data_IF_712399882132
#
_entry.id   IF_712399882132
#
_cell.length_a   1.000
_cell.length_b   1.000
_cell.length_c   1.000
_cell.angle_alpha   90.00
_cell.angle_beta   90.00
_cell.angle_gamma   90.00
#
_symmetry.space_group_name_H-M   'P 1'
#
loop_
_entity.id
_entity.type
_entity.pdbx_description
1 polymer ?
#
# COMPACT_ATOMS: atom_id res chain seq x y z
N UNK A 1 -3.20 27.49 0.50
CA UNK A 1 -4.55 28.43 0.16
C UNK A 1 -5.93 27.82 0.77
N UNK A 2 -5.88 26.36 1.12
CA UNK A 2 -7.05 25.98 1.71
C UNK A 2 -6.65 25.98 3.08
N UNK A 3 -5.51 25.84 4.08
CA UNK A 3 -5.23 25.99 5.17
C UNK A 3 -5.12 27.29 5.55
N UNK A 4 -5.11 28.57 4.59
CA UNK A 4 -5.40 30.08 5.25
C UNK A 4 -6.32 30.16 5.93
N UNK A 5 -7.30 29.36 5.07
CA UNK A 5 -8.68 29.82 5.73
C UNK A 5 -9.41 29.19 7.37
N UNK A 6 -8.47 28.77 8.04
CA UNK A 6 -8.66 28.44 9.46
C UNK A 6 -9.76 27.30 9.89
N UNK A 7 -10.35 26.83 8.77
CA UNK A 7 -11.90 25.93 9.01
C UNK A 7 -11.04 24.39 8.73
N UNK A 8 -10.04 24.24 7.92
CA UNK A 8 -9.31 22.58 7.67
C UNK A 8 -8.99 22.16 9.27
N UNK A 9 -9.08 21.04 9.31
CA UNK A 9 -9.16 20.08 11.12
C UNK A 9 -8.11 19.17 10.60
N UNK A 10 -8.52 18.32 8.99
CA UNK A 10 -7.32 17.17 8.74
C UNK A 10 -6.96 17.12 7.41
N UNK A 11 -5.65 16.56 6.70
CA UNK A 11 -5.72 16.16 5.56
C UNK A 11 -5.20 14.97 5.66
N UNK A 12 -5.74 14.13 4.92
CA UNK A 12 -5.67 12.78 4.75
C UNK A 12 -5.25 12.20 3.34
N UNK A 13 -3.95 11.21 3.57
CA UNK A 13 -3.31 10.87 2.58
C UNK A 13 -2.59 9.52 2.21
N UNK A 14 -3.09 8.98 1.16
CA UNK A 14 -2.43 7.61 0.69
C UNK A 14 -0.63 7.71 0.65
N UNK A 15 0.20 7.50 0.69
CA UNK A 15 1.88 7.69 0.03
C UNK A 15 2.27 7.57 -0.97
N UNK A 16 1.01 5.86 -1.08
CA UNK A 16 0.92 4.93 -2.41
C UNK A 16 -0.02 4.63 -2.87
N UNK A 17 -0.97 5.44 -3.59
CA UNK A 17 -2.74 5.76 -3.79
C UNK A 17 -2.94 3.96 -4.06
N UNK A 18 -4.27 3.67 -3.96
CA UNK A 18 -4.13 1.97 -3.34
C UNK A 18 -5.15 1.89 -4.93
N UNK A 19 -5.68 1.88 -5.02
CA UNK A 19 -7.24 1.65 -6.23
C UNK A 19 -7.08 2.78 -7.46
N UNK A 20 -6.45 4.06 -6.77
CA UNK A 20 -6.19 5.32 -7.74
C UNK A 20 -4.83 4.74 -8.82
N UNK A 21 -4.45 3.83 -8.55
CA UNK A 21 -3.06 3.51 -9.71
C UNK A 21 -1.83 3.44 -9.48
N UNK A 22 -1.10 3.13 -7.97
CA UNK A 22 -0.22 3.60 -7.44
C UNK A 22 0.62 4.87 -7.69
N UNK A 23 -0.08 6.02 -7.92
CA UNK A 23 0.65 7.04 -7.98
C UNK A 23 1.41 7.36 -6.33
N UNK A 24 2.69 7.57 -6.44
CA UNK A 24 3.27 8.18 -5.05
C UNK A 24 3.46 9.83 -5.55
N UNK A 25 3.22 10.64 -4.54
CA UNK A 25 3.82 11.90 -4.48
C UNK A 25 5.11 12.15 -4.18
N UNK A 26 5.73 13.13 -4.39
CA UNK A 26 7.11 13.26 -3.93
C UNK A 26 7.18 13.71 -2.86
N UNK A 27 8.52 13.05 -2.30
CA UNK A 27 9.01 13.38 -0.93
C UNK A 27 8.98 14.71 -0.63
N UNK A 28 9.31 15.50 -1.47
CA UNK A 28 9.15 16.96 -1.02
C UNK A 28 7.66 17.31 -0.98
N UNK A 29 6.21 16.60 -1.61
CA UNK A 29 5.49 17.06 -1.66
C UNK A 29 4.64 16.54 0.12
N UNK A 30 4.82 15.14 0.09
CA UNK A 30 4.36 14.53 1.29
C UNK A 30 4.83 15.72 2.81
N UNK A 31 6.68 15.93 2.46
CA UNK A 31 7.03 16.44 3.72
C UNK A 31 6.70 18.44 3.67
N UNK A 32 5.85 19.20 2.25
CA UNK A 32 5.71 19.64 2.78
C UNK A 32 4.34 20.13 3.28
N UNK A 33 3.46 18.96 2.72
CA UNK A 33 1.86 18.72 3.36
C UNK A 33 1.89 18.30 4.88
N UNK A 34 3.06 17.84 5.80
CA UNK A 34 3.32 17.55 6.84
C UNK A 34 3.46 18.84 7.99
N UNK A 35 4.91 19.63 6.94
CA UNK A 35 4.91 20.86 7.26
C UNK A 35 3.85 22.10 7.17
N UNK A 36 3.12 22.13 6.56
CA UNK A 36 1.83 23.11 6.44
C UNK A 36 1.29 22.48 7.20
N UNK A 37 0.49 21.01 7.58
CA UNK A 37 -0.51 20.99 8.52
C UNK A 37 -0.12 21.34 10.01
N UNK A 38 1.26 20.90 10.56
CA UNK A 38 2.11 21.09 11.07
C UNK A 38 1.67 22.90 11.52
N UNK A 39 2.26 23.53 10.96
CA UNK A 39 2.27 24.86 11.26
C UNK A 39 0.86 25.83 11.01
N UNK A 40 0.30 24.76 10.58
CA UNK A 40 -1.61 25.69 10.99
C UNK A 40 -2.51 24.94 12.06
N UNK A 41 -1.66 23.73 12.75
CA UNK A 41 -2.64 23.18 13.94
C UNK A 41 -3.78 22.00 13.29
N UNK A 42 -3.30 21.97 11.89
CA UNK A 42 -4.19 20.45 11.03
C UNK A 42 -3.67 19.25 11.01
N UNK A 43 -4.73 18.00 12.00
CA UNK A 43 -4.58 17.09 11.64
C UNK A 43 -3.75 16.24 10.14
N UNK A 44 -2.60 15.94 10.58
CA UNK A 44 -1.93 14.80 9.39
C UNK A 44 -2.61 13.46 8.89
N UNK A 45 -3.36 12.83 8.42
CA UNK A 45 -3.70 12.01 8.33
C UNK A 45 -3.26 10.42 7.46
N UNK A 46 -2.08 9.99 7.49
CA UNK A 46 -1.32 8.76 7.05
C UNK A 46 -2.52 7.57 6.43
N UNK A 47 -3.14 7.13 5.76
CA UNK A 47 -4.23 6.17 5.11
C UNK A 47 -3.17 4.78 4.63
N UNK A 48 -2.74 3.58 5.93
CA UNK A 48 -2.23 2.63 5.77
C UNK A 48 -2.65 1.58 5.44
N UNK A 49 -4.11 1.85 5.20
CA UNK A 49 -4.71 0.68 4.94
C UNK A 49 -4.47 -0.57 3.89
N UNK A 50 -3.67 0.31 2.89
CA UNK A 50 -3.59 -0.79 1.59
C UNK A 50 -1.76 -0.91 2.05
N UNK A 51 -0.91 -0.11 2.02
CA UNK A 51 0.11 0.38 1.75
C UNK A 51 1.16 -0.03 2.87
N UNK A 52 -0.02 -0.12 4.51
CA UNK A 52 0.76 -0.59 6.06
C UNK A 52 1.31 -2.20 5.98
N UNK A 53 1.58 -2.60 7.22
CA UNK A 53 1.67 -3.95 7.16
C UNK A 53 3.13 -4.49 6.56
N UNK A 54 4.32 -3.70 5.93
CA UNK A 54 5.28 -4.03 5.12
C UNK A 54 4.85 -4.50 3.30
N UNK A 55 3.59 -4.33 2.94
CA UNK A 55 2.98 -4.37 2.01
C UNK A 55 4.18 -3.34 0.83
N UNK A 56 4.71 -2.61 0.91
CA UNK A 56 5.67 -0.89 0.93
C UNK A 56 6.93 -1.92 0.42
N UNK A 57 7.37 -2.44 1.63
CA UNK A 57 8.57 -2.96 1.93
C UNK A 57 9.53 -2.34 3.20
N UNK A 58 8.80 -1.34 3.74
CA UNK A 58 8.15 -0.86 4.79
C UNK A 58 7.20 -1.28 5.57
N UNK A 59 7.21 -0.81 7.05
CA UNK A 59 6.28 -1.20 8.04
C UNK A 59 4.44 -0.39 7.59
N UNK A 60 4.90 0.64 7.57
CA UNK A 60 3.92 1.85 6.78
C UNK A 60 5.07 2.64 5.28
N UNK A 61 4.68 3.08 4.78
CA UNK A 61 5.12 3.38 3.31
C UNK A 61 4.92 4.90 3.67
N UNK A 62 4.32 5.66 4.64
CA UNK A 62 4.64 7.17 4.47
C UNK A 62 6.42 7.63 5.33
N UNK A 63 6.57 6.05 5.90
CA UNK A 63 7.89 5.97 6.34
C UNK A 63 9.19 6.31 5.00
N UNK A 64 8.51 5.93 3.73
CA UNK A 64 9.91 5.93 2.81
C UNK A 64 10.11 7.69 2.79
N UNK A 65 8.84 8.73 3.10
CA UNK A 65 8.63 9.98 2.86
C UNK A 65 9.62 11.17 3.75
N UNK A 66 10.09 10.25 5.29
CA UNK A 66 10.51 10.79 6.22
C UNK A 66 9.34 11.91 7.17
N UNK A 67 8.00 11.41 7.08
CA UNK A 67 7.27 12.15 7.73
C UNK A 67 6.50 11.82 9.09
N UNK A 68 6.05 12.10 9.98
CA UNK A 68 5.15 11.67 11.11
C UNK A 68 3.63 12.01 11.06
N UNK A 69 3.27 11.10 10.75
CA UNK A 69 1.64 11.57 10.46
C UNK A 69 0.87 11.96 12.56
N UNK A 70 -0.11 12.29 11.79
CA UNK A 70 -0.45 12.59 13.60
C UNK A 70 -1.94 11.55 13.91
N UNK A 71 -2.60 10.63 13.02
CA UNK A 71 -3.32 9.74 12.67
C UNK A 71 -2.84 8.79 11.56
N UNK A 72 -2.57 7.30 11.97
CA UNK A 72 -2.60 6.29 10.87
C UNK A 72 -3.72 5.38 10.92
N UNK A 73 -4.35 5.07 9.73
CA UNK A 73 -5.39 4.19 9.90
C UNK A 73 -4.67 2.88 9.11
N UNK A 74 -5.33 1.98 9.70
CA UNK A 74 -5.15 0.60 9.25
C UNK A 74 -6.14 -0.59 9.44
N UNK A 75 -5.53 -1.86 8.03
CA UNK A 75 -6.47 -2.63 8.10
C UNK A 75 -6.47 -3.75 6.99
N UNK A 76 -6.73 -4.35 6.71
CA UNK A 76 -6.40 -5.13 5.50
C UNK A 76 -5.13 -6.58 5.84
N UNK A 77 -3.91 -5.86 5.75
CA UNK A 77 -2.82 -6.51 6.45
C UNK A 77 -2.41 -6.88 8.03
N UNK A 78 -2.97 -5.40 8.31
CA UNK A 78 -3.42 -6.29 9.43
C UNK A 78 -4.03 -7.78 10.56
N UNK A 79 -5.25 -8.16 9.68
CA UNK A 79 -5.87 -9.30 10.05
C UNK A 79 -5.44 -10.30 8.84
N UNK A 80 -5.04 -9.84 7.59
CA UNK A 80 -4.23 -11.16 6.84
C UNK A 80 -5.57 -11.83 6.48
N UNK A 81 -6.49 -11.64 6.67
CA UNK A 81 -7.74 -11.90 6.10
C UNK A 81 -8.88 -12.34 7.13
N UNK A 82 -8.79 -12.22 8.49
CA UNK A 82 -9.73 -11.78 9.24
C UNK A 82 -9.98 -10.04 9.30
N UNK A 83 -11.20 -9.80 9.57
CA UNK A 83 -11.80 -8.45 9.36
C UNK A 83 -11.38 -7.84 10.90
N UNK A 84 -10.19 -6.75 11.19
CA UNK A 84 -10.30 -6.02 11.60
C UNK A 84 -9.43 -4.79 11.09
N UNK A 85 -9.64 -3.66 11.77
CA UNK A 85 -9.07 -2.18 11.40
C UNK A 85 -8.65 -1.22 12.77
N UNK A 86 -8.28 -0.56 12.65
CA UNK A 86 -7.86 0.32 13.39
C UNK A 86 -6.91 1.72 12.78
N UNK A 87 -7.29 2.38 14.32
CA UNK A 87 -6.87 4.22 14.11
C UNK A 87 -5.33 4.08 15.07
N UNK A 88 -4.25 4.14 14.79
CA UNK A 88 -2.99 4.93 15.69
C UNK A 88 -2.86 6.63 15.81
N UNK A 89 -2.57 6.76 17.05
CA UNK A 89 -2.99 8.26 17.45
C UNK A 89 -1.58 8.82 17.74
N UNK A 90 -1.23 10.09 17.78
CA UNK A 90 0.11 10.50 17.93
C UNK A 90 -0.51 11.12 19.54
N UNK A 91 0.92 10.77 20.38
CA UNK A 91 0.94 10.94 21.95
C UNK A 91 0.20 12.89 21.90
N UNK A 92 0.38 13.44 21.33
CA UNK A 92 -0.33 14.53 21.44
C UNK A 92 -1.75 14.87 21.47
N UNK A 93 -2.59 14.19 20.79
CA UNK A 93 -3.97 13.59 20.90
C UNK A 93 -4.41 12.85 22.22
N UNK A 94 -4.68 13.66 23.38
CA UNK A 94 -4.86 12.79 24.09
C UNK A 94 -6.23 12.06 23.92
N UNK A 95 -6.28 10.75 24.10
CA UNK A 95 -7.34 9.82 24.27
C UNK A 95 -8.17 9.54 25.57
N UNK A 96 -9.19 9.98 25.67
CA UNK A 96 -10.36 10.14 26.96
C UNK A 96 -11.11 8.61 26.71
N UNK A 97 -11.67 8.13 27.98
CA UNK A 97 -12.41 7.15 28.11
C UNK A 97 -14.23 7.32 27.41
N UNK A 98 -14.77 6.86 26.69
CA UNK A 98 -15.96 7.61 26.05
C UNK A 98 -16.04 8.45 24.76
N UNK A 99 -15.20 8.32 24.23
CA UNK A 99 -14.50 9.30 23.03
C UNK A 99 -14.49 8.57 22.15
N UNK A 100 -14.53 7.05 22.15
CA UNK A 100 -14.81 6.47 20.44
C UNK A 100 -15.95 4.93 21.32
N UNK A 101 -16.14 4.55 20.79
CA UNK A 101 -17.50 2.96 20.66
C UNK A 101 -18.04 2.52 19.83
N UNK A 102 -17.25 0.92 19.60
CA UNK A 102 -17.99 -0.20 18.95
C UNK A 102 -18.10 -0.97 19.25
N UNK A 103 -19.42 -2.58 19.41
CA UNK A 103 -19.43 -3.43 19.58
C UNK A 103 -18.47 -4.52 19.67
N UNK A 104 -18.13 -4.54 18.30
CA UNK A 104 -16.84 -5.65 17.96
C UNK A 104 -15.47 -5.27 17.86
N UNK A 105 -15.45 -3.77 18.52
CA UNK A 105 -14.26 -3.34 18.05
C UNK A 105 -13.34 -3.84 19.32
N UNK A 106 -11.84 -4.09 18.99
CA UNK A 106 -10.95 -4.52 20.23
C UNK A 106 -11.31 -5.79 20.46
N UNK A 107 -11.99 -6.82 19.74
CA UNK A 107 -12.56 -8.18 19.88
C UNK A 107 -10.99 -8.57 20.33
N UNK A 108 -11.05 -10.04 21.24
CA UNK A 108 -9.97 -10.91 21.68
C UNK A 108 -9.50 -11.47 19.97
N UNK A 109 -10.65 -11.92 19.30
CA UNK A 109 -10.14 -12.80 18.30
C UNK A 109 -9.48 -12.13 17.00
N UNK A 110 -9.90 -10.71 16.59
CA UNK A 110 -9.07 -9.88 16.05
C UNK A 110 -7.64 -9.61 16.35
N UNK A 111 -7.29 -9.13 18.02
CA UNK A 111 -6.15 -9.04 18.41
C UNK A 111 -5.34 -10.22 18.46
N UNK A 112 -5.71 -11.36 18.68
CA UNK A 112 -5.02 -12.76 18.40
C UNK A 112 -4.62 -12.61 17.09
N UNK A 113 -5.33 -12.57 15.74
CA UNK A 113 -5.12 -12.63 14.71
C UNK A 113 -4.19 -11.56 14.28
N UNK A 114 -4.51 -10.52 15.05
CA UNK A 114 -3.48 -9.30 14.48
C UNK A 114 -1.94 -9.95 14.93
N UNK A 115 -1.85 -10.38 16.21
CA UNK A 115 -0.66 -10.76 17.23
C UNK A 115 0.13 -11.87 16.31
N UNK A 116 -0.51 -13.05 16.02
CA UNK A 116 -0.15 -13.85 14.88
C UNK A 116 0.56 -13.31 13.43
N UNK A 117 0.05 -12.24 12.46
CA UNK A 117 0.44 -11.58 11.61
C UNK A 117 1.63 -10.89 11.57
N UNK A 118 2.01 -9.96 13.09
CA UNK A 118 3.04 -9.21 13.40
C UNK A 118 3.96 -10.35 13.78
N UNK A 119 3.87 -11.19 14.36
CA UNK A 119 4.59 -12.31 14.92
C UNK A 119 5.58 -13.03 13.31
N UNK A 120 4.85 -13.55 11.95
CA UNK A 120 4.67 -14.19 11.35
C UNK A 120 5.73 -13.24 10.65
N UNK A 121 5.37 -11.98 10.15
CA UNK A 121 6.20 -10.67 9.82
C UNK A 121 7.37 -10.45 10.22
N UNK A 122 7.60 -10.75 11.38
CA UNK A 122 8.84 -10.56 11.85
C UNK A 122 9.60 -11.69 11.88
N UNK A 123 9.18 -13.08 12.25
CA UNK A 123 9.83 -14.21 11.93
C UNK A 123 10.27 -14.65 10.96
N UNK A 124 9.55 -14.16 9.82
CA UNK A 124 10.06 -14.77 7.94
C UNK A 124 10.66 -13.79 7.36
N UNK A 125 10.77 -12.93 8.06
CA UNK A 125 11.35 -11.06 7.74
C UNK A 125 10.80 -10.97 6.48
N UNK A 126 9.51 -10.67 6.00
CA UNK A 126 8.65 -10.66 5.36
C UNK A 126 8.56 -9.26 4.89
N UNK A 127 8.87 -8.09 5.22
CA UNK A 127 9.00 -6.67 4.99
C UNK A 127 10.24 -6.54 4.28
N UNK A 128 11.19 -7.22 4.65
CA UNK A 128 12.71 -7.06 4.17
C UNK A 128 12.45 -7.95 2.85
N UNK A 129 11.25 -9.19 2.44
CA UNK A 129 11.28 -10.36 1.45
C UNK A 129 10.63 -9.14 0.19
N UNK A 130 9.66 -8.42 0.70
CA UNK A 130 8.86 -7.34 0.24
C UNK A 130 9.49 -6.08 -0.41
N UNK A 131 11.07 -5.54 0.05
CA UNK A 131 11.65 -4.77 -0.24
C UNK A 131 12.50 -5.41 -1.45
N UNK A 132 13.18 -6.51 -1.20
CA UNK A 132 14.31 -7.32 -2.50
C UNK A 132 13.69 -7.91 -3.61
N UNK A 133 12.37 -8.45 -2.99
CA UNK A 133 11.20 -8.81 -4.76
C UNK A 133 10.96 -7.92 -5.38
N UNK A 134 10.41 -6.60 -4.49
CA UNK A 134 9.85 -5.34 -5.16
C UNK A 134 11.50 -4.92 -6.07
N UNK A 135 12.96 -4.86 -5.83
CA UNK A 135 13.65 -4.16 -6.63
C UNK A 135 14.10 -5.56 -7.59
N UNK A 136 13.44 -6.94 -7.26
CA UNK A 136 13.88 -8.01 -8.02
C UNK A 136 13.10 -7.72 -9.07
N UNK A 137 11.36 -7.64 -8.90
CA UNK A 137 10.57 -6.75 -10.23
C UNK A 137 10.55 -6.44 -11.05
N UNK A 138 11.37 -4.88 -10.56
CA UNK A 138 11.95 -4.16 -11.32
C UNK A 138 12.43 -4.17 -12.52
N UNK A 139 13.20 -4.75 -11.60
CA UNK A 139 14.60 -5.55 -13.26
C UNK A 139 14.15 -6.20 -13.70
N UNK A 140 13.27 -7.46 -13.30
CA UNK A 140 12.14 -8.25 -14.39
C UNK A 140 11.36 -7.24 -15.31
N UNK A 141 11.07 -6.36 -14.76
CA UNK A 141 9.79 -5.22 -15.69
C UNK A 141 10.63 -4.84 -16.81
N UNK A 142 11.89 -3.91 -16.53
CA UNK A 142 12.56 -3.87 -17.75
C UNK A 142 12.67 -4.14 -18.68
N UNK A 143 12.80 -5.61 -18.87
CA UNK A 143 12.81 -6.52 -19.76
C UNK A 143 12.12 -6.43 -20.64
N UNK A 144 10.26 -5.51 -20.49
CA UNK A 144 8.85 -6.15 -21.12
C UNK A 144 8.93 -4.30 -22.26
N UNK A 145 9.09 -4.71 -23.51
CA UNK A 145 9.53 -3.66 -24.42
C UNK A 145 8.38 -2.82 -23.94
N UNK A 146 7.09 -3.24 -23.91
CA UNK A 146 5.65 -2.64 -23.95
C UNK A 146 5.30 -1.66 -23.14
N UNK A 147 6.48 -1.64 -21.85
CA UNK A 147 6.20 -1.65 -20.34
C UNK A 147 6.75 0.11 -20.75
N UNK A 148 5.47 0.98 -20.21
CA UNK A 148 5.79 2.36 -19.90
C UNK A 148 6.46 3.06 -18.71
N UNK A 149 6.04 2.44 -17.81
CA UNK A 149 6.90 2.63 -16.27
C UNK A 149 5.94 1.51 -14.98
N UNK A 150 7.41 1.46 -14.37
CA UNK A 150 7.04 0.47 -13.12
C UNK A 150 6.21 1.80 -12.11
N UNK A 151 5.52 1.35 -11.55
CA UNK A 151 4.37 1.86 -10.04
C UNK A 151 4.56 1.43 -8.47
N UNK A 152 4.76 1.73 -7.77
CA UNK A 152 4.52 0.98 -6.25
C UNK A 152 6.19 0.92 -5.72
N UNK A 153 5.94 0.31 -4.85
CA UNK A 153 7.27 0.22 -3.82
C UNK A 153 6.51 -1.35 -3.28
N UNK A 154 7.85 -2.07 -2.92
CA UNK A 154 7.32 -3.48 -2.29
C UNK A 154 7.09 -4.19 -3.07
N UNK A 155 6.26 -5.17 -1.99
CA UNK A 155 5.42 -6.30 -3.34
C UNK A 155 3.88 -5.17 -3.44
N UNK A 156 3.44 -4.00 -3.70
CA UNK A 156 2.51 -3.11 -4.07
C UNK A 156 3.11 -2.60 -4.98
N UNK A 157 2.99 -3.63 -6.10
CA UNK A 157 3.60 -3.46 -7.49
C UNK A 157 2.09 -3.16 -8.66
N UNK A 158 3.13 -2.54 -9.49
CA UNK A 158 2.05 -2.04 -10.80
C UNK A 158 2.68 -2.19 -11.86
N UNK A 159 2.44 -1.90 -13.78
CA UNK A 159 2.65 -2.15 -14.77
C UNK A 159 1.88 -1.10 -15.04
N UNK A 160 2.29 0.24 -16.20
CA UNK A 160 1.87 0.98 -16.33
C UNK A 160 1.60 1.20 -18.12
N UNK A 161 1.15 0.84 -19.02
CA UNK A 161 1.46 0.59 -20.53
C UNK A 161 0.69 1.72 -21.42
N UNK A 162 0.82 1.88 -22.56
CA UNK A 162 0.29 2.49 -23.31
C UNK A 162 -1.22 2.54 -23.92
N UNK A 163 -1.62 1.14 -23.17
CA UNK A 163 -3.22 1.04 -23.51
C UNK A 163 -3.49 0.13 -22.94
N UNK A 164 -5.14 0.54 -22.00
CA UNK A 164 -6.34 -0.17 -21.69
C UNK A 164 -5.69 -1.59 -21.01
N UNK A 165 -5.19 -2.38 -19.50
CA UNK A 165 -4.98 -3.45 -19.49
C UNK A 165 -5.94 -4.34 -19.33
N UNK A 166 -7.35 -4.45 -19.74
CA UNK A 166 -8.29 -5.43 -19.60
C UNK A 166 -8.53 -6.46 -19.97
N UNK A 167 -8.00 -6.61 -20.81
CA UNK A 167 -7.89 -7.81 -22.16
C UNK A 167 -7.21 -8.60 -21.82
N UNK A 168 -5.67 -8.02 -21.28
CA UNK A 168 -4.47 -8.43 -21.09
C UNK A 168 -4.26 -9.29 -19.51
N UNK A 169 -5.45 -8.73 -18.46
CA UNK A 169 -5.83 -9.14 -17.36
C UNK A 169 -6.78 -10.23 -17.28
N UNK A 170 -7.81 -10.34 -18.18
CA UNK A 170 -8.57 -11.27 -18.50
C UNK A 170 -8.10 -12.77 -19.08
N UNK A 171 -6.77 -12.20 -20.12
CA UNK A 171 -6.15 -13.29 -20.74
C UNK A 171 -4.96 -14.16 -19.14
N UNK A 172 -4.44 -13.32 -18.69
CA UNK A 172 -3.77 -13.90 -17.09
C UNK A 172 -4.78 -14.82 -16.18
N UNK A 173 -5.58 -14.14 -15.69
CA UNK A 173 -6.81 -15.58 -15.56
C UNK A 173 -7.39 -16.69 -16.11
N UNK A 174 -7.49 -16.38 -17.15
CA UNK A 174 -8.21 -17.60 -17.90
C UNK A 174 -7.01 -18.35 -18.59
N UNK A 175 -6.00 -17.78 -19.23
CA UNK A 175 -5.52 -18.57 -20.11
C UNK A 175 -4.11 -19.01 -18.80
N UNK A 176 -3.72 -17.77 -18.20
CA UNK A 176 -2.21 -18.31 -17.19
C UNK A 176 -2.25 -18.62 -15.75
N UNK A 177 -3.93 -18.46 -15.78
CA UNK A 177 -3.93 -18.68 -14.12
C UNK A 177 -3.61 -18.09 -13.15
N UNK A 178 -3.18 -16.57 -13.72
CA UNK A 178 -2.74 -15.66 -12.70
C UNK A 178 -3.87 -14.35 -12.21
N UNK A 179 -4.33 -14.44 -11.38
CA UNK A 179 -4.88 -13.53 -10.79
C UNK A 179 -4.15 -11.99 -10.50
N UNK A 180 -4.56 -11.25 -11.31
CA UNK A 180 -4.53 -9.25 -10.90
C UNK A 180 -5.37 -8.88 -10.65
N UNK A 181 -5.14 -7.28 -10.31
CA UNK A 181 -5.98 -6.83 -9.78
C UNK A 181 -6.16 -5.89 -10.78
N UNK A 182 -7.04 -4.78 -10.63
CA UNK A 182 -7.24 -3.13 -11.78
C UNK A 182 -7.24 -2.06 -10.81
N UNK A 183 -7.04 -0.98 -11.57
CA UNK A 183 -6.97 0.13 -10.73
C UNK A 183 -7.31 1.16 -11.52
N UNK A 184 -8.41 2.63 -11.12
CA UNK A 184 -9.08 3.62 -11.58
C UNK A 184 -8.47 3.96 -12.36
N UNK A 185 -6.86 4.00 -13.05
CA UNK A 185 -6.33 4.01 -14.56
C UNK A 185 -6.06 2.68 -14.63
N UNK A 186 -7.32 2.45 -16.09
CA UNK A 186 -7.18 1.46 -17.10
C UNK A 186 -6.03 0.76 -17.71
N UNK A 187 -5.22 1.85 -17.88
CA UNK A 187 -4.10 1.43 -18.05
C UNK A 187 -2.62 1.06 -17.61
N UNK A 188 -3.16 0.51 -15.90
CA UNK A 188 -2.31 0.49 -14.73
C UNK A 188 -2.52 -1.49 -14.46
N UNK A 189 -2.13 -2.31 -14.68
CA UNK A 189 -2.06 -3.86 -14.09
C UNK A 189 -1.63 -3.80 -12.85
N UNK A 190 -2.51 -4.09 -11.66
CA UNK A 190 -1.76 -3.87 -10.15
C UNK A 190 -1.97 -5.42 -10.08
N UNK A 191 -0.36 -5.56 -9.41
CA UNK A 191 -0.16 -6.85 -8.77
C UNK A 191 0.31 -6.81 -6.99
N UNK A 192 -0.48 -7.53 -6.14
CA UNK A 192 -0.21 -7.49 -5.30
C UNK A 192 -0.58 -8.98 -4.73
N UNK A 193 0.96 -9.54 -4.52
CA UNK A 193 0.78 -11.06 -4.35
C UNK A 193 1.39 -10.86 -2.82
N UNK A 194 0.47 -12.12 -2.46
CA UNK A 194 1.00 -12.40 -0.91
C UNK A 194 2.73 -12.22 -0.81
N UNK A 195 3.29 -11.69 0.78
CA UNK A 195 4.51 -11.65 1.09
C UNK A 195 5.47 -12.17 1.33
N UNK A 196 4.56 -13.46 1.23
CA UNK A 196 5.70 -14.94 1.34
C UNK A 196 6.24 -15.20 -0.13
N UNK A 197 5.88 -14.79 -1.10
CA UNK A 197 6.23 -15.03 -2.51
C UNK A 197 7.12 -14.79 -2.50
N UNK A 198 8.33 -15.94 -3.52
CA UNK A 198 10.05 -15.72 -3.94
C UNK A 198 10.02 -15.05 -5.71
N UNK A 199 10.96 -15.46 -6.16
CA UNK A 199 11.40 -14.96 -7.23
C UNK A 199 10.92 -16.15 -8.14
N UNK A 200 10.94 -17.03 -8.32
CA UNK A 200 10.42 -18.08 -9.16
C UNK A 200 9.03 -17.65 -9.33
N UNK A 201 8.05 -16.88 -8.23
CA UNK A 201 6.76 -16.95 -8.42
C UNK A 201 6.73 -15.67 -9.74
N UNK A 202 7.66 -14.68 -9.24
CA UNK A 202 7.78 -13.60 -10.10
C UNK A 202 8.16 -13.82 -11.62
N UNK A 203 9.08 -14.85 -12.07
CA UNK A 203 9.45 -15.08 -12.91
C UNK A 203 8.34 -15.91 -13.96
N UNK A 204 7.60 -16.58 -13.29
CA UNK A 204 6.53 -17.76 -13.79
C UNK A 204 5.45 -16.44 -14.59
N UNK A 205 5.14 -14.65 -13.55
CA UNK A 205 4.34 -13.88 -14.05
C UNK A 205 4.91 -13.23 -15.24
N UNK A 206 6.41 -13.24 -15.21
CA UNK A 206 7.02 -12.20 -15.82
C UNK A 206 7.19 -13.37 -17.69
N UNK A 207 6.98 -14.60 -17.25
CA UNK A 207 7.08 -15.49 -18.79
C UNK A 207 5.62 -15.31 -19.28
N UNK A 208 4.41 -15.36 -18.51
CA UNK A 208 3.46 -15.60 -18.53
C UNK A 208 2.93 -13.91 -19.39
N UNK A 209 3.23 -13.04 -18.54
CA UNK A 209 3.22 -11.69 -19.34
C UNK A 209 3.88 -11.24 -20.36
N UNK A 210 4.43 -11.93 -20.83
CA UNK A 210 5.61 -12.11 -22.06
C UNK A 210 4.22 -12.48 -23.46
N UNK A 211 4.52 -13.73 -22.92
CA UNK A 211 3.41 -14.65 -23.76
C UNK A 211 2.16 -13.76 -24.01
N UNK A 212 1.48 -13.01 -23.40
CA UNK A 212 0.27 -12.38 -23.62
C UNK A 212 -0.14 -11.17 -23.85
N UNK A 213 1.37 -10.27 -24.21
CA UNK A 213 1.82 -8.96 -24.52
C UNK A 213 2.43 -9.69 -25.96
N UNK A 214 2.79 -10.43 -26.68
CA UNK A 214 3.20 -11.00 -27.92
C UNK A 214 1.61 -11.16 -28.40
#
# INVERSE_FOLDING_TARGET
EELSKGDVCAVILETIQGVGGLDEPSPLFCKEVAHLCKQNGVVLIADEVQSGFGRSGKFFAFQHHNITPDIISIAKGMGNGFPVGGILIHPEIKAKYGLLGTTFGGNHLACAATLAVLEVLEKENLIANAADLGSYFEKCARQVPQLKRVKGKGLMLGLEFDFEVAELRKNLILKQHIFTGSAKNKKVLRILPALNINKTHLDTFFTALKQELE
#
